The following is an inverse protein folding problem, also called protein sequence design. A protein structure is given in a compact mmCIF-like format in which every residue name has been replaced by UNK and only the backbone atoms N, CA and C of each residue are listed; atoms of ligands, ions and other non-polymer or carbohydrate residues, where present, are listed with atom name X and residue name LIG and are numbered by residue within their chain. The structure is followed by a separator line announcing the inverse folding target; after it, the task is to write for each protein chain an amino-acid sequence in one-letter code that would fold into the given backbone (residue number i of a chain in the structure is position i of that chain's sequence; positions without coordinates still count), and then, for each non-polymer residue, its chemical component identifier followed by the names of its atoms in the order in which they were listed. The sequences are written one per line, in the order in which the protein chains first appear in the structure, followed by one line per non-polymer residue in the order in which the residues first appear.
data_IF_250847538441
#
_entry.id   IF_250847538441
#
_cell.length_a   1.000
_cell.length_b   1.000
_cell.length_c   1.000
_cell.angle_alpha   90.00
_cell.angle_beta   90.00
_cell.angle_gamma   90.00
#
_symmetry.space_group_name_H-M   'P 1'
#
loop_
_entity.id
_entity.type
_entity.pdbx_description
1 polymer ?
#
# COMPACT_ATOMS: atom_id res chain seq x y z
N UNK A 1 -21.22 27.43 -18.42
CA UNK A 1 -20.09 27.23 -19.53
C UNK A 1 -20.63 25.46 -19.30
N UNK A 2 -20.93 25.03 -20.21
CA UNK A 2 -21.39 23.31 -20.29
C UNK A 2 -20.41 23.08 -20.77
N UNK A 3 -19.93 22.08 -19.36
CA UNK A 3 -18.72 20.92 -18.81
C UNK A 3 -19.57 19.55 -19.26
N UNK A 4 -18.40 18.87 -20.01
CA UNK A 4 -18.66 18.00 -20.32
C UNK A 4 -19.32 16.65 -18.88
N UNK A 5 -20.04 15.76 -18.91
CA UNK A 5 -20.47 14.80 -17.81
C UNK A 5 -19.62 14.45 -17.09
N UNK A 6 -18.31 14.32 -17.30
CA UNK A 6 -17.52 13.63 -17.11
C UNK A 6 -16.55 14.62 -16.33
N UNK A 7 -16.46 15.65 -17.08
CA UNK A 7 -15.69 17.11 -16.09
C UNK A 7 -16.72 18.07 -15.07
N UNK A 8 -17.64 17.45 -15.63
CA UNK A 8 -18.99 17.55 -13.93
C UNK A 8 -18.94 16.95 -13.04
N UNK A 9 -18.79 16.27 -13.07
CA UNK A 9 -18.50 14.79 -12.24
C UNK A 9 -16.69 15.10 -11.81
N UNK A 10 -15.87 15.35 -11.75
CA UNK A 10 -14.83 15.88 -11.60
C UNK A 10 -14.65 16.67 -10.84
N UNK A 11 -15.51 17.93 -10.99
CA UNK A 11 -15.50 19.51 -10.25
C UNK A 11 -16.69 19.17 -8.86
N UNK A 12 -17.19 17.89 -9.23
CA UNK A 12 -18.18 17.89 -7.80
C UNK A 12 -17.28 16.54 -7.21
N UNK A 13 -16.63 15.64 -7.73
CA UNK A 13 -15.54 14.95 -6.68
C UNK A 13 -14.43 15.68 -6.05
N UNK A 14 -14.21 16.84 -6.32
CA UNK A 14 -13.10 17.43 -6.23
C UNK A 14 -13.43 18.66 -5.09
N UNK A 15 -14.39 18.73 -4.63
CA UNK A 15 -14.20 20.00 -3.42
C UNK A 15 -12.47 19.86 -2.59
N UNK A 16 -12.05 20.68 -2.12
CA UNK A 16 -10.70 21.12 -1.67
C UNK A 16 -10.23 19.79 -0.70
N UNK A 17 -11.40 19.68 0.39
CA UNK A 17 -11.34 18.47 1.10
C UNK A 17 -11.32 17.01 0.55
N UNK A 18 -12.47 16.99 -0.33
CA UNK A 18 -11.72 15.35 -1.25
C UNK A 18 -10.71 15.37 -1.57
N UNK A 19 -10.03 16.15 -1.94
CA UNK A 19 -8.67 16.01 -2.68
C UNK A 19 -7.64 16.06 -1.32
N UNK A 20 -7.59 16.08 -0.36
CA UNK A 20 -7.02 16.40 0.29
C UNK A 20 -7.36 14.79 1.12
N UNK A 21 -8.13 13.84 1.03
CA UNK A 21 -8.76 13.10 1.67
C UNK A 21 -8.28 11.92 0.75
N UNK A 22 -8.35 12.16 -0.70
CA UNK A 22 -7.65 11.12 -1.65
C UNK A 22 -6.38 10.78 -1.54
N UNK A 23 -5.17 12.16 -1.03
CA UNK A 23 -3.63 12.11 -1.09
C UNK A 23 -3.66 11.53 0.26
N UNK A 24 -4.64 11.41 1.31
CA UNK A 24 -4.52 10.96 3.01
C UNK A 24 -4.63 9.24 2.20
N UNK A 25 -5.89 8.94 1.52
CA UNK A 25 -5.62 7.82 1.13
C UNK A 25 -4.66 7.13 0.53
N UNK A 26 -4.23 7.79 -0.18
CA UNK A 26 -3.10 7.29 -1.71
C UNK A 26 -2.05 7.25 -0.87
N UNK A 27 -1.53 7.80 0.33
CA UNK A 27 -0.48 7.92 1.38
C UNK A 27 -0.56 6.95 1.81
N UNK A 28 -1.72 6.50 2.70
CA UNK A 28 -1.88 4.96 3.59
C UNK A 28 -1.55 4.14 2.74
N UNK A 29 -2.45 3.64 1.40
CA UNK A 29 -2.29 2.62 0.70
C UNK A 29 -0.59 2.36 0.05
N UNK A 30 -0.13 3.56 -0.25
CA UNK A 30 1.60 3.30 0.06
C UNK A 30 2.32 2.68 0.70
N UNK A 31 2.10 3.59 2.33
CA UNK A 31 2.59 3.14 3.61
C UNK A 31 2.24 1.58 3.68
N UNK A 32 1.22 1.33 3.35
CA UNK A 32 0.42 -0.42 3.48
C UNK A 32 1.52 -1.43 2.58
N UNK A 33 1.38 -0.54 1.45
CA UNK A 33 2.80 -1.77 0.61
C UNK A 33 3.98 -1.41 0.97
N UNK A 34 4.68 -0.56 1.60
CA UNK A 34 5.69 -1.03 1.69
C UNK A 34 5.74 -1.52 3.15
N UNK A 35 4.96 -1.90 3.91
CA UNK A 35 5.00 -2.68 5.30
C UNK A 35 4.92 -3.88 4.82
N UNK A 36 3.95 -4.42 3.66
CA UNK A 36 3.70 -5.61 3.38
C UNK A 36 5.05 -6.11 2.80
N UNK A 37 5.86 -5.35 1.85
CA UNK A 37 7.12 -5.44 1.34
C UNK A 37 8.08 -5.87 2.57
N UNK A 38 7.84 -5.02 3.66
CA UNK A 38 9.05 -5.19 4.71
C UNK A 38 8.62 -6.61 5.37
N UNK A 39 7.85 -6.72 5.49
CA UNK A 39 7.22 -8.12 6.00
C UNK A 39 7.53 -9.27 5.36
N UNK A 40 7.69 -9.65 4.24
CA UNK A 40 8.01 -10.36 3.08
C UNK A 40 9.34 -10.55 3.19
N UNK A 41 10.13 -9.70 3.38
CA UNK A 41 11.79 -9.41 3.07
C UNK A 41 11.99 -9.90 4.54
N UNK A 42 11.86 -9.52 5.45
CA UNK A 42 12.04 -9.60 6.89
C UNK A 42 11.95 -11.63 7.09
N UNK A 43 10.56 -11.62 6.87
CA UNK A 43 10.29 -13.01 6.59
C UNK A 43 11.21 -14.18 5.89
N UNK A 44 12.15 -13.80 4.53
CA UNK A 44 12.70 -14.18 3.64
C UNK A 44 13.80 -14.00 4.40
N UNK A 45 14.56 -13.21 4.95
CA UNK A 45 15.65 -13.28 5.49
C UNK A 45 15.73 -13.73 7.08
N UNK A 46 14.76 -13.92 8.24
CA UNK A 46 14.69 -14.82 8.54
C UNK A 46 14.79 -16.03 8.33
N UNK A 47 14.38 -16.73 7.58
CA UNK A 47 14.20 -18.24 7.14
C UNK A 47 15.65 -18.27 6.52
N UNK A 48 16.17 -17.32 5.84
CA UNK A 48 18.07 -17.70 5.62
C UNK A 48 18.92 -17.51 6.86
N UNK A 49 18.49 -16.86 8.21
CA UNK A 49 19.55 -16.65 9.13
C UNK A 49 19.14 -17.99 10.03
N UNK A 50 17.96 -18.35 10.06
CA UNK A 50 17.01 -19.74 10.69
C UNK A 50 17.85 -20.46 11.12
N UNK A 51 18.84 -21.54 10.08
CA UNK A 51 19.69 -22.64 10.47
C UNK A 51 21.15 -22.07 11.35
N UNK A 52 21.55 -20.97 10.93
CA UNK A 52 22.59 -20.19 11.86
C UNK A 52 22.45 -20.41 13.25
N UNK A 53 21.13 -19.81 13.47
CA UNK A 53 20.75 -19.55 14.84
C UNK A 53 20.15 -20.76 15.70
N UNK A 54 19.69 -21.73 14.94
CA UNK A 54 19.52 -23.17 15.56
C UNK A 54 20.98 -23.81 15.62
N UNK A 55 21.83 -23.72 15.43
CA UNK A 55 23.43 -24.27 15.20
C UNK A 55 23.82 -23.26 16.71
N UNK A 56 23.79 -21.95 16.92
CA UNK A 56 24.70 -21.20 17.50
C UNK A 56 23.44 -20.95 19.18
N UNK A 57 22.21 -21.88 19.18
CA UNK A 57 21.24 -21.46 20.20
C UNK A 57 20.06 -22.48 20.04
N UNK A 58 20.56 -24.29 20.06
CA UNK A 58 20.01 -25.38 19.61
C UNK A 58 18.90 -25.71 20.69
N UNK A 59 18.79 -25.09 21.65
CA UNK A 59 17.96 -25.11 23.13
C UNK A 59 16.75 -24.33 23.06
N UNK A 60 17.18 -23.45 21.86
CA UNK A 60 15.75 -22.31 21.75
C UNK A 60 14.72 -22.95 19.94
N UNK A 61 14.86 -24.04 19.51
CA UNK A 61 14.08 -24.47 18.48
C UNK A 61 13.23 -24.03 18.62
N UNK A 62 12.39 -24.49 19.63
CA UNK A 62 10.93 -24.31 20.04
C UNK A 62 10.51 -22.58 19.54
N UNK A 63 11.45 -22.01 20.33
CA UNK A 63 10.94 -20.37 20.13
C UNK A 63 11.10 -20.00 18.54
N UNK A 64 12.23 -20.37 18.03
CA UNK A 64 13.05 -20.14 16.92
C UNK A 64 11.69 -20.67 15.68
N UNK A 65 11.19 -21.73 15.72
CA UNK A 65 10.01 -22.54 14.76
C UNK A 65 8.67 -21.94 15.39
N UNK A 66 8.27 -21.40 16.63
CA UNK A 66 7.40 -20.66 16.62
C UNK A 66 7.18 -19.14 15.84
N UNK A 67 8.63 -18.45 15.91
CA UNK A 67 8.40 -17.45 15.53
C UNK A 67 8.35 -17.38 14.20
N UNK A 68 8.84 -18.01 13.30
CA UNK A 68 8.37 -18.74 11.80
C UNK A 68 7.42 -18.97 11.44
N UNK A 69 6.65 -19.88 11.88
CA UNK A 69 5.60 -20.60 12.16
C UNK A 69 4.49 -19.07 12.07
N UNK A 70 4.74 -18.19 12.82
CA UNK A 70 3.55 -16.31 12.96
C UNK A 70 3.67 -15.97 12.38
N UNK A 71 5.56 -15.80 11.54
CA UNK A 71 5.84 -14.74 10.89
C UNK A 71 5.54 -15.37 9.08
N UNK A 72 4.84 -16.66 8.93
CA UNK A 72 4.79 -17.02 7.41
C UNK A 72 2.80 -16.46 7.70
N UNK A 73 2.17 -16.57 8.69
CA UNK A 73 0.96 -16.15 9.19
C UNK A 73 0.71 -14.90 9.03
N UNK A 74 1.43 -13.87 9.36
CA UNK A 74 1.93 -12.41 9.22
C UNK A 74 2.36 -12.32 7.56
N UNK A 75 3.13 -13.05 7.27
CA UNK A 75 3.22 -13.44 5.80
C UNK A 75 2.30 -13.30 4.19
N UNK A 76 1.59 -14.17 4.93
CA UNK A 76 0.28 -14.37 4.15
C UNK A 76 -0.68 -13.66 4.39
N UNK A 77 -1.10 -12.72 5.14
CA UNK A 77 -1.96 -11.83 5.67
C UNK A 77 -1.47 -10.36 4.67
N UNK A 78 -0.64 -10.57 4.80
CA UNK A 78 0.77 -9.03 4.17
C UNK A 78 0.64 -9.66 2.63
N UNK A 79 0.88 -10.71 1.65
CA UNK A 79 0.28 -11.36 0.89
C UNK A 79 -1.07 -10.64 0.36
N UNK A 80 -2.29 -11.11 1.02
CA UNK A 80 -3.58 -11.45 0.51
C UNK A 80 -3.84 -9.44 0.73
N UNK A 81 -3.19 -8.74 1.50
CA UNK A 81 -3.80 -7.02 1.26
C UNK A 81 -2.93 -6.43 0.12
N UNK A 82 -1.62 -7.23 -0.32
CA UNK A 82 -1.02 -6.42 -1.27
C UNK A 82 -1.53 -6.30 -2.82
N UNK A 83 -2.36 -7.12 -3.06
CA UNK A 83 -2.86 -6.88 -4.33
C UNK A 83 -4.67 -5.54 -4.44
N UNK A 84 -5.08 -5.66 -3.19
CA UNK A 84 -5.97 -4.60 -3.15
C UNK A 84 -5.33 -3.02 -2.63
N UNK A 85 -4.44 -3.10 -1.93
CA UNK A 85 -3.65 -2.07 -1.48
C UNK A 85 -2.79 -1.04 -2.55
N UNK A 86 -2.11 -2.45 -3.68
CA UNK A 86 -2.08 -1.65 -5.25
C UNK A 86 -2.75 -1.51 -5.56
N UNK A 87 -4.31 -2.11 -6.04
CA UNK A 87 -4.89 -1.47 -6.87
C UNK A 87 -5.69 0.02 -6.55
N UNK A 88 -6.11 -0.02 -5.02
CA UNK A 88 -6.54 0.82 -4.61
C UNK A 88 -5.52 2.33 -5.12
N UNK A 89 -4.19 1.86 -4.97
CA UNK A 89 -3.00 3.37 -4.90
C UNK A 89 -2.92 3.45 -6.00
N UNK A 90 -3.06 2.73 -7.13
CA UNK A 90 -3.40 2.99 -8.57
C UNK A 90 -4.50 3.43 -9.07
N UNK A 91 -5.64 3.51 -8.30
CA UNK A 91 -6.46 4.44 -9.08
C UNK A 91 -6.39 5.91 -8.22
N UNK A 92 -5.87 6.16 -6.91
CA UNK A 92 -6.00 7.30 -6.20
C UNK A 92 -4.84 8.45 -7.46
N UNK A 93 -3.68 7.63 -7.83
CA UNK A 93 -3.12 8.05 -8.50
C UNK A 93 -3.39 8.35 -9.95
N UNK A 94 -4.51 7.53 -10.30
CA UNK A 94 -4.87 7.93 -11.94
C UNK A 94 -5.75 8.93 -11.34
N UNK A 95 -6.68 8.83 -10.55
CA UNK A 95 -7.53 10.11 -10.20
C UNK A 95 -7.01 11.52 -9.85
N UNK A 96 -5.84 11.88 -9.38
CA UNK A 96 -5.07 12.71 -9.05
C UNK A 96 -5.03 13.35 -10.53
N UNK A 97 -3.92 12.19 -11.21
CA UNK A 97 -3.82 12.34 -12.79
C UNK A 97 -5.04 13.32 -13.36
N UNK A 98 -6.03 12.88 -13.61
CA UNK A 98 -7.30 13.31 -14.11
C UNK A 98 -7.46 14.56 -13.69
N UNK A 99 -7.64 14.77 -12.39
CA UNK A 99 -7.57 16.22 -11.80
C UNK A 99 -6.94 16.78 -12.11
N UNK A 100 -5.46 16.77 -12.23
CA UNK A 100 -4.43 17.38 -12.67
C UNK A 100 -4.95 18.07 -13.83
N UNK A 101 -4.78 17.22 -14.68
CA UNK A 101 -5.19 17.90 -16.02
C UNK A 101 -6.51 18.41 -16.54
N UNK A 102 -7.71 18.48 -15.78
CA UNK A 102 -8.93 18.97 -15.76
C UNK A 102 -8.11 20.35 -15.02
N UNK A 103 -7.45 20.67 -14.12
CA UNK A 103 -7.01 22.16 -13.34
C UNK A 103 -6.38 22.85 -14.51
N UNK A 104 -5.12 21.74 -15.02
CA UNK A 104 -4.53 22.63 -16.29
C UNK A 104 -5.03 23.20 -17.24
N UNK A 105 -6.38 22.65 -17.44
CA UNK A 105 -7.59 23.41 -18.81
C UNK A 105 -8.44 23.95 -18.15
N UNK A 106 -8.50 24.32 -17.23
CA UNK A 106 -10.03 25.19 -16.86
C UNK A 106 -8.92 25.91 -15.84
N UNK A 107 -8.09 26.50 -15.26
CA UNK A 107 -7.49 27.29 -14.51
C UNK A 107 -6.61 28.49 -15.14
N UNK A 108 -7.00 28.12 -16.74
CA UNK A 108 -6.27 29.18 -17.52
C UNK A 108 -7.64 30.69 -17.87
N UNK A 109 -8.56 30.42 -17.60
CA UNK A 109 -9.37 31.34 -17.65
C UNK A 109 -10.16 32.09 -16.70
#
# INVERSE_FOLDING_TARGET
MNLSPKDENLRLILSTVEREHIVEQKNYHKMSLIYCALIMAGEFFLGMVMPLMLVIFPAGYQYIFGLFAFGLIISFCAFLMLFPAAYHYWRYVELLKEHQKFMSKYSRA
#
